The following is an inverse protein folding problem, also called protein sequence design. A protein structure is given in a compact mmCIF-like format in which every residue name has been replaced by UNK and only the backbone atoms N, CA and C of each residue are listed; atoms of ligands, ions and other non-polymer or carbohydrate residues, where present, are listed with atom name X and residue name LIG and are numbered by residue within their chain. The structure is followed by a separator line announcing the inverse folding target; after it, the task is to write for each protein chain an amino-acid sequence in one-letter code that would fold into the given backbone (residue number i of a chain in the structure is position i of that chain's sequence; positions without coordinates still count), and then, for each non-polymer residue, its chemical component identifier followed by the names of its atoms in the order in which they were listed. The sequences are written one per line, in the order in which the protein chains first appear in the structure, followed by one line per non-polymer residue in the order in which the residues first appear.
data_IF_305801106122
#
_entry.id   IF_305801106122
#
_cell.length_a   1.000
_cell.length_b   1.000
_cell.length_c   1.000
_cell.angle_alpha   90.00
_cell.angle_beta   90.00
_cell.angle_gamma   90.00
#
_symmetry.space_group_name_H-M   'P 1'
#
loop_
_entity.id
_entity.type
_entity.pdbx_description
1 polymer ?
#
# COMPACT_ATOMS: atom_id res chain seq x y z
N UNK A 1 3.52 -31.93 2.06
CA UNK A 1 2.38 -31.12 2.73
C UNK A 1 1.78 -30.57 1.16
N UNK A 2 0.38 -30.68 1.21
CA UNK A 2 -0.46 -29.54 0.16
C UNK A 2 0.21 -28.12 0.48
N UNK A 3 0.26 -27.54 -0.45
CA UNK A 3 0.65 -26.25 -0.31
C UNK A 3 -0.89 -25.67 -0.76
N UNK A 4 -1.04 -25.14 0.20
CA UNK A 4 -2.49 -24.07 0.14
C UNK A 4 -1.80 -23.48 -1.01
N UNK A 5 -2.07 -22.99 -2.60
CA UNK A 5 -1.69 -21.93 -2.68
C UNK A 5 -2.20 -21.36 -2.69
N UNK A 6 -1.26 -19.47 -2.56
CA UNK A 6 -2.08 -18.47 -2.61
C UNK A 6 -2.17 -17.69 -3.77
N UNK A 7 -3.82 -17.14 -3.14
CA UNK A 7 -4.71 -16.46 -4.44
C UNK A 7 -4.09 -15.23 -4.31
N UNK A 8 -4.63 -13.93 -5.64
CA UNK A 8 -4.62 -12.82 -5.47
C UNK A 8 -5.62 -12.38 -4.33
N UNK A 9 -6.92 -13.27 -4.73
CA UNK A 9 -8.38 -12.73 -4.13
C UNK A 9 -7.64 -12.53 -2.51
N UNK A 10 -6.73 -13.56 -1.70
CA UNK A 10 -6.36 -13.58 -0.34
C UNK A 10 -5.75 -12.33 -0.04
N UNK A 11 -4.78 -12.69 -1.04
CA UNK A 11 -3.96 -11.23 -0.86
C UNK A 11 -4.70 -9.82 -0.65
N UNK A 12 -5.21 -9.44 -1.89
CA UNK A 12 -6.03 -8.53 -1.78
C UNK A 12 -7.29 -8.54 -0.82
N UNK A 13 -7.67 -9.81 -0.29
CA UNK A 13 -8.48 -9.52 0.83
C UNK A 13 -7.24 -8.89 2.23
N UNK A 14 -6.15 -9.36 2.68
CA UNK A 14 -5.18 -9.07 3.47
C UNK A 14 -5.08 -7.70 3.59
N UNK A 15 -4.64 -7.42 2.89
CA UNK A 15 -4.38 -5.82 2.26
C UNK A 15 -5.22 -4.70 3.20
N UNK A 16 -6.30 -5.10 2.19
CA UNK A 16 -8.00 -4.47 3.30
C UNK A 16 -8.29 -4.60 3.92
N UNK A 17 -7.40 -5.39 5.02
CA UNK A 17 -7.79 -6.14 6.57
C UNK A 17 -6.66 -5.25 7.44
N UNK A 18 -5.19 -5.40 6.96
CA UNK A 18 -4.22 -4.87 7.27
C UNK A 18 -4.66 -3.46 7.41
N UNK A 19 -5.08 -2.50 6.78
CA UNK A 19 -5.98 -0.85 6.99
C UNK A 19 -7.22 -1.03 7.08
N UNK A 20 -7.48 -1.22 8.37
CA UNK A 20 -9.16 -0.78 9.53
C UNK A 20 -8.91 0.27 9.73
N UNK A 21 -7.91 1.20 10.23
CA UNK A 21 -8.01 2.46 10.92
C UNK A 21 -8.96 3.83 10.89
N UNK A 22 -8.27 3.68 9.33
CA UNK A 22 -8.74 5.50 9.08
C UNK A 22 -10.84 5.42 8.62
N UNK A 23 -11.01 3.88 8.30
CA UNK A 23 -12.59 4.21 7.69
C UNK A 23 -13.28 4.14 9.51
N UNK A 24 -12.81 3.26 10.68
CA UNK A 24 -12.95 3.33 11.84
C UNK A 24 -13.56 4.59 12.42
N UNK A 25 -11.94 4.70 12.68
CA UNK A 25 -11.94 6.38 12.78
C UNK A 25 -12.92 7.31 12.06
N UNK A 26 -13.13 7.06 10.93
CA UNK A 26 -14.36 8.34 10.53
C UNK A 26 -15.61 8.06 10.81
N UNK A 27 -15.99 6.37 11.04
CA UNK A 27 -17.31 6.21 11.80
C UNK A 27 -17.61 7.02 12.91
N UNK A 28 -16.62 6.82 13.70
CA UNK A 28 -16.46 7.43 14.95
C UNK A 28 -17.22 9.17 14.66
N UNK A 29 -16.42 9.71 14.21
CA UNK A 29 -16.92 10.95 13.72
C UNK A 29 -17.89 10.87 12.64
N UNK A 30 -18.25 10.53 12.32
CA UNK A 30 -20.00 10.71 11.81
C UNK A 30 -20.98 10.60 13.16
N UNK A 31 -20.79 9.36 13.90
CA UNK A 31 -21.75 9.34 15.31
C UNK A 31 -21.28 10.54 16.07
N UNK A 32 -20.05 11.28 16.31
CA UNK A 32 -20.15 12.42 16.83
C UNK A 32 -20.62 13.67 16.31
N UNK A 33 -20.74 13.36 15.67
CA UNK A 33 -21.09 14.68 14.90
C UNK A 33 -22.77 14.68 14.81
N UNK A 34 -23.40 13.43 14.76
CA UNK A 34 -25.11 12.76 14.76
C UNK A 34 -25.29 12.96 13.20
N UNK A 35 -24.38 12.42 12.29
CA UNK A 35 -24.37 12.54 10.75
C UNK A 35 -25.05 11.32 10.72
N UNK A 36 -25.65 11.04 9.45
CA UNK A 36 -25.66 9.58 8.82
C UNK A 36 -24.26 9.76 8.09
N UNK A 37 -24.15 8.36 8.25
CA UNK A 37 -22.62 7.53 7.19
C UNK A 37 -23.04 8.04 6.28
N UNK A 38 -21.38 8.72 5.25
CA UNK A 38 -21.84 8.95 3.90
C UNK A 38 -20.78 7.47 2.91
N UNK A 39 -21.73 6.80 2.64
CA UNK A 39 -21.07 5.28 2.00
C UNK A 39 -19.91 5.77 1.03
N UNK A 40 -20.39 6.39 0.24
CA UNK A 40 -19.16 7.19 -0.86
C UNK A 40 -17.86 7.16 -0.16
N UNK A 41 -18.40 8.69 0.79
CA UNK A 41 -16.99 8.74 1.87
C UNK A 41 -16.16 7.97 2.19
N UNK A 42 -17.26 6.46 2.62
CA UNK A 42 -16.65 5.58 3.09
C UNK A 42 -15.76 4.60 2.26
N UNK A 43 -16.26 4.63 0.96
CA UNK A 43 -15.81 3.64 -0.40
C UNK A 43 -14.70 4.17 -0.92
N UNK A 44 -14.71 5.84 -0.72
CA UNK A 44 -13.63 6.61 -1.07
C UNK A 44 -12.20 6.56 -0.13
N UNK A 45 -12.27 6.43 1.20
CA UNK A 45 -11.64 6.20 2.80
C UNK A 45 -10.83 4.30 2.11
N UNK A 46 -12.14 3.64 2.04
CA UNK A 46 -11.66 2.01 1.53
C UNK A 46 -10.28 2.66 0.59
N UNK A 47 -10.14 3.28 -1.07
CA UNK A 47 -9.49 3.02 -2.07
C UNK A 47 -8.00 3.86 -1.96
N UNK A 48 -8.45 4.81 -0.37
CA UNK A 48 -7.45 5.75 -0.12
C UNK A 48 -6.57 5.01 0.63
N UNK A 49 -7.06 4.33 1.73
CA UNK A 49 -6.74 3.07 2.55
C UNK A 49 -5.60 2.23 2.03
N UNK A 50 -5.88 1.70 0.68
CA UNK A 50 -5.57 0.41 -0.04
C UNK A 50 -3.84 0.80 -0.80
N UNK A 51 -4.09 2.79 -1.21
CA UNK A 51 -3.16 2.92 -2.03
C UNK A 51 -1.85 3.11 -0.77
N UNK A 52 -2.36 3.88 0.16
CA UNK A 52 -1.36 4.20 1.15
C UNK A 52 -0.46 2.96 1.96
N UNK A 53 -1.50 1.87 2.02
CA UNK A 53 -0.81 0.39 2.23
C UNK A 53 0.02 0.05 1.35
N UNK A 54 -0.08 0.00 0.02
CA UNK A 54 0.66 -0.30 -1.07
C UNK A 54 1.93 0.66 -0.99
N UNK A 55 1.45 1.69 -1.23
CA UNK A 55 2.85 2.82 -0.81
C UNK A 55 4.19 2.39 0.19
N UNK A 56 3.39 2.28 1.38
CA UNK A 56 4.50 1.45 2.95
C UNK A 56 4.98 0.37 2.33
N UNK A 57 4.24 -0.46 1.96
CA UNK A 57 4.42 -2.04 1.54
C UNK A 57 5.78 -1.73 0.27
N UNK A 58 5.83 -0.85 -0.49
CA UNK A 58 6.76 -0.80 -1.63
C UNK A 58 7.98 -0.53 -0.83
N UNK A 59 7.80 0.98 -0.18
CA UNK A 59 9.11 1.69 0.69
C UNK A 59 9.85 0.66 1.84
N UNK A 60 8.94 -0.64 2.40
CA UNK A 60 9.52 -1.37 3.58
C UNK A 60 9.65 -2.37 2.76
N UNK A 61 9.99 -3.07 1.71
CA UNK A 61 9.69 -4.03 0.86
C UNK A 61 10.59 -5.18 0.86
N UNK A 62 11.83 -4.41 1.33
CA UNK A 62 13.36 -5.01 1.44
C UNK A 62 13.45 -5.21 3.31
N UNK A 63 13.24 -4.54 3.52
CA UNK A 63 13.36 -4.84 5.05
C UNK A 63 11.80 -5.90 5.50
N UNK A 64 10.78 -5.91 4.99
CA UNK A 64 9.48 -6.93 5.21
C UNK A 64 9.92 -8.39 4.86
N UNK A 65 10.86 -8.33 4.06
CA UNK A 65 11.76 -9.50 3.11
C UNK A 65 12.29 -10.30 4.31
N UNK A 66 13.21 -9.37 5.09
CA UNK A 66 14.57 -9.34 5.58
C UNK A 66 13.57 -10.13 7.21
N UNK A 67 12.85 -9.01 7.66
CA UNK A 67 11.93 -9.82 8.83
C UNK A 67 11.34 -11.00 8.65
N UNK A 68 10.49 -11.43 7.87
CA UNK A 68 9.90 -12.35 6.85
C UNK A 68 8.47 -11.79 7.29
N UNK A 69 8.03 -10.70 7.11
CA UNK A 69 6.93 -9.51 7.52
C UNK A 69 6.12 -10.02 6.10
N UNK A 70 4.63 -9.82 5.75
CA UNK A 70 3.52 -9.92 5.04
C UNK A 70 3.81 -9.07 4.14
N UNK A 71 3.75 -8.52 2.74
CA UNK A 71 4.23 -7.69 2.21
C UNK A 71 3.42 -7.62 0.51
N UNK A 72 2.47 -6.78 0.27
CA UNK A 72 2.23 -7.03 -1.00
C UNK A 72 2.90 -7.72 -2.60
N UNK A 73 3.88 -6.88 -2.91
CA UNK A 73 4.98 -7.01 -3.76
C UNK A 73 5.82 -8.70 -3.62
N UNK A 74 6.09 -8.80 -2.28
CA UNK A 74 6.72 -10.24 -2.03
C UNK A 74 5.59 -11.48 -1.95
N UNK A 75 4.16 -11.02 -1.73
CA UNK A 75 3.28 -11.96 -2.20
C UNK A 75 2.62 -11.98 -4.08
N UNK A 76 2.72 -10.81 -4.62
CA UNK A 76 2.80 -10.67 -5.98
C UNK A 76 3.56 -11.51 -6.44
N UNK A 77 5.06 -11.51 -6.20
CA UNK A 77 6.29 -12.53 -6.75
C UNK A 77 6.22 -14.09 -6.66
N UNK A 78 5.57 -14.35 -5.10
CA UNK A 78 5.02 -15.57 -4.90
C UNK A 78 3.96 -16.15 -5.99
N UNK A 79 2.84 -15.70 -7.11
CA UNK A 79 1.74 -15.59 -7.55
C UNK A 79 2.05 -15.53 -8.74
N UNK A 80 2.60 -14.27 -9.21
CA UNK A 80 3.15 -13.93 -11.11
C UNK A 80 4.95 -14.25 -10.89
N UNK A 81 4.98 -14.96 -10.38
CA UNK A 81 7.36 -14.97 -10.53
C UNK A 81 7.33 -13.60 -10.37
N UNK A 82 8.56 -13.20 -10.06
CA UNK A 82 9.67 -11.91 -10.08
C UNK A 82 9.64 -10.96 -11.22
N UNK A 83 9.16 -11.91 -12.30
CA UNK A 83 9.58 -10.99 -13.53
C UNK A 83 7.67 -10.08 -14.06
N UNK A 84 6.48 -10.93 -13.79
CA UNK A 84 5.55 -10.18 -14.02
C UNK A 84 4.81 -9.40 -12.78
N UNK A 85 5.27 -9.70 -11.80
CA UNK A 85 4.87 -9.37 -10.12
C UNK A 85 4.64 -7.71 -10.44
N UNK A 86 5.81 -6.95 -10.68
CA UNK A 86 5.94 -5.64 -10.95
C UNK A 86 4.85 -5.05 -11.69
N UNK A 87 4.80 -5.88 -13.16
CA UNK A 87 3.49 -4.99 -13.62
C UNK A 87 2.15 -5.69 -13.50
N UNK A 88 2.43 -6.18 -12.89
CA UNK A 88 0.57 -7.19 -12.03
C UNK A 88 0.65 -5.89 -11.25
N UNK A 89 1.53 -5.99 -10.16
CA UNK A 89 0.75 -4.64 -8.96
C UNK A 89 0.58 -3.37 -9.39
N UNK A 90 1.28 -2.85 -10.74
CA UNK A 90 0.96 -1.55 -11.48
C UNK A 90 -0.06 -1.50 -11.89
N UNK A 91 -0.62 -2.32 -12.52
CA UNK A 91 -2.17 -2.67 -12.82
C UNK A 91 -3.00 -2.10 -11.99
N UNK A 92 -2.82 -3.26 -10.51
CA UNK A 92 -3.84 -3.17 -9.26
C UNK A 92 -3.83 -1.35 -8.82
N UNK A 93 -2.61 -0.74 -9.01
CA UNK A 93 -2.40 0.68 -8.46
C UNK A 93 -3.31 1.49 -9.34
N UNK A 94 -2.68 1.26 -10.94
CA UNK A 94 -3.33 1.84 -11.52
C UNK A 94 -5.17 2.30 -11.82
N UNK A 95 -5.88 0.94 -11.76
CA UNK A 95 -7.11 0.49 -11.64
C UNK A 95 -7.83 1.09 -9.81
N UNK A 96 -6.79 1.09 -8.73
CA UNK A 96 -7.12 2.06 -7.53
C UNK A 96 -7.14 3.19 -7.82
N UNK A 97 -6.00 3.67 -8.23
CA UNK A 97 -5.99 5.42 -8.83
C UNK A 97 -6.78 5.86 -9.66
N UNK A 98 -7.52 5.25 -10.42
CA UNK A 98 -8.64 5.92 -11.38
C UNK A 98 -9.75 5.73 -10.73
N UNK A 99 -10.16 4.60 -9.36
CA UNK A 99 -11.23 4.81 -8.89
C UNK A 99 -11.25 5.68 -7.43
N UNK A 100 -10.47 6.26 -7.40
CA UNK A 100 -9.73 6.91 -6.52
C UNK A 100 -10.18 8.68 -7.05
N UNK A 101 -9.24 8.75 -8.01
CA UNK A 101 -9.81 10.04 -9.10
C UNK A 101 -11.76 10.05 -9.26
N UNK A 102 -11.92 9.26 -9.59
CA UNK A 102 -13.79 8.70 -9.55
C UNK A 102 -14.39 9.41 -8.86
N UNK A 103 -14.14 8.67 -7.54
CA UNK A 103 -15.04 8.79 -6.16
C UNK A 103 -14.56 10.48 -5.43
N UNK A 104 -13.18 10.52 -5.48
CA UNK A 104 -12.87 11.91 -4.56
C UNK A 104 -13.58 12.91 -6.09
N UNK A 105 -14.46 12.91 -7.11
CA UNK A 105 -14.87 14.11 -7.78
C UNK A 105 -16.12 14.19 -7.42
N UNK A 106 -16.86 12.94 -6.70
CA UNK A 106 -18.19 12.76 -6.51
C UNK A 106 -18.30 13.02 -4.93
N UNK A 107 -17.57 13.26 -4.70
CA UNK A 107 -17.62 13.09 -2.94
C UNK A 107 -18.23 14.93 -2.46
N UNK A 108 -18.60 15.47 -1.52
CA UNK A 108 -18.81 16.85 -1.33
C UNK A 108 -17.44 17.82 -1.12
N UNK A 109 -17.86 19.01 -2.02
CA UNK A 109 -16.62 19.54 -2.44
C UNK A 109 -15.48 19.71 -1.66
N UNK A 110 -15.78 20.24 -0.13
CA UNK A 110 -15.12 20.96 1.06
C UNK A 110 -14.83 19.45 1.58
N UNK A 111 -14.74 18.05 1.54
CA UNK A 111 -14.31 17.00 1.90
C UNK A 111 -13.11 16.89 0.94
N UNK A 112 -13.45 16.62 0.09
CA UNK A 112 -12.64 16.66 -1.33
C UNK A 112 -11.28 17.59 -1.47
N UNK A 113 -11.73 18.72 -1.35
CA UNK A 113 -10.34 19.70 -1.03
C UNK A 113 -9.71 19.17 0.07
N UNK A 114 -10.27 18.66 1.31
CA UNK A 114 -9.47 18.74 2.34
C UNK A 114 -8.25 17.24 2.12
N UNK A 115 -8.94 16.37 2.09
CA UNK A 115 -8.14 15.07 1.39
C UNK A 115 -6.67 15.76 0.21
N UNK A 116 -6.91 16.44 -0.74
CA UNK A 116 -6.25 16.51 -1.60
C UNK A 116 -4.90 17.61 -0.70
N UNK A 117 -5.43 18.51 -0.28
CA UNK A 117 -4.52 18.92 0.98
C UNK A 117 -3.86 18.15 1.83
N UNK A 118 -4.22 17.18 2.51
CA UNK A 118 -3.76 16.26 3.40
C UNK A 118 -3.13 15.26 2.38
N UNK A 119 -3.18 14.94 1.15
CA UNK A 119 -2.38 13.92 0.18
C UNK A 119 -0.66 15.29 -0.15
N UNK A 120 -1.15 16.24 -0.47
CA UNK A 120 0.24 17.11 -0.43
C UNK A 120 0.72 17.32 0.47
N UNK A 121 0.22 17.54 1.64
CA UNK A 121 0.80 17.74 2.80
C UNK A 121 1.90 16.18 3.22
N UNK A 122 0.91 15.17 2.96
CA UNK A 122 1.80 13.90 3.12
C UNK A 122 2.93 13.80 2.16
N UNK A 123 3.11 14.36 1.29
CA UNK A 123 3.74 14.15 -0.10
C UNK A 123 5.38 14.96 0.46
N UNK A 124 4.86 16.44 0.92
CA UNK A 124 6.48 16.99 1.36
C UNK A 124 6.51 16.50 2.58
N UNK A 125 6.07 16.00 3.51
CA UNK A 125 6.56 15.56 4.21
C UNK A 125 7.19 14.16 4.65
N UNK A 126 7.09 13.28 3.34
CA UNK A 126 7.93 12.32 2.62
C UNK A 126 9.48 13.19 1.43
N UNK A 127 9.57 14.38 1.86
CA UNK A 127 10.33 14.89 0.78
C UNK A 127 10.72 14.59 -0.13
N UNK A 128 9.40 14.49 -1.10
CA UNK A 128 9.33 14.00 -2.49
C UNK A 128 8.48 15.55 -3.40
N UNK A 129 8.99 16.20 -4.08
CA UNK A 129 8.37 17.31 -4.91
C UNK A 129 7.76 16.43 -6.06
N UNK A 130 6.70 16.25 -6.19
CA UNK A 130 6.32 15.46 -7.29
C UNK A 130 5.03 16.48 -7.67
N UNK A 131 5.01 16.65 -8.81
CA UNK A 131 4.09 17.05 -9.66
C UNK A 131 2.83 16.53 -9.75
N UNK A 132 2.64 15.40 -9.69
CA UNK A 132 1.55 14.35 -9.42
C UNK A 132 1.31 14.45 -8.42
N UNK A 133 -0.21 14.24 -7.89
CA UNK A 133 -1.24 14.55 -6.43
C UNK A 133 -1.17 13.63 -5.72
N UNK A 134 -0.98 12.28 -6.14
CA UNK A 134 -0.44 11.24 -5.35
C UNK A 134 0.89 10.45 -4.98
N UNK A 135 1.81 11.39 -6.01
CA UNK A 135 3.21 11.22 -5.71
C UNK A 135 3.55 10.02 -7.03
N UNK A 136 4.81 9.77 -6.72
CA UNK A 136 5.39 9.01 -7.86
C UNK A 136 5.41 6.91 -7.43
N UNK A 137 5.07 6.37 -7.82
CA UNK A 137 4.82 4.95 -7.82
C UNK A 137 6.54 4.64 -7.71
N UNK A 138 7.31 4.08 -6.85
CA UNK A 138 8.52 3.01 -6.90
C UNK A 138 8.48 1.91 -6.44
N UNK A 139 8.39 1.12 -7.32
CA UNK A 139 7.95 -0.37 -7.63
C UNK A 139 9.47 -1.33 -7.22
N UNK A 140 10.22 -1.30 -6.05
CA UNK A 140 11.45 -2.05 -5.94
C UNK A 140 11.62 -3.27 -7.10
N UNK A 141 12.58 -3.47 -7.12
CA UNK A 141 13.32 -5.07 -8.20
C UNK A 141 12.73 -5.98 -7.07
N UNK A 142 11.92 -7.31 -7.98
CA UNK A 142 11.76 -8.31 -6.98
C UNK A 142 12.44 -9.10 -6.52
N UNK A 143 12.98 -9.44 -5.28
CA UNK A 143 13.81 -10.72 -5.00
C UNK A 143 13.53 -11.56 -5.04
N UNK A 144 14.23 -12.40 -5.87
CA UNK A 144 13.60 -13.82 -6.65
C UNK A 144 13.93 -14.88 -5.52
N UNK A 145 14.90 -14.84 -4.68
CA UNK A 145 15.46 -15.84 -4.34
C UNK A 145 15.54 -14.98 -2.32
N UNK A 146 14.52 -15.44 -1.57
CA UNK A 146 14.54 -14.63 -0.42
C UNK A 146 15.60 -15.15 0.76
N UNK A 147 15.68 -16.59 0.80
CA UNK A 147 16.85 -16.94 1.25
C UNK A 147 17.71 -17.02 1.22
N UNK A 148 18.23 -16.52 -0.08
CA UNK A 148 19.51 -15.88 -0.34
C UNK A 148 19.55 -14.80 0.04
N UNK A 149 19.06 -14.01 -0.11
CA UNK A 149 18.65 -12.54 0.22
C UNK A 149 18.74 -12.32 1.24
N UNK A 150 17.98 -13.07 2.27
CA UNK A 150 18.30 -13.36 3.72
C UNK A 150 20.07 -13.18 4.47
N UNK A 151 20.21 -14.79 3.94
CA UNK A 151 21.63 -15.02 3.86
C UNK A 151 22.50 -14.39 3.86
N UNK A 152 22.54 -12.95 2.95
CA UNK A 152 23.69 -12.57 2.32
C UNK A 152 23.90 -10.89 2.91
N UNK A 153 22.50 -10.65 3.45
CA UNK A 153 22.41 -9.46 4.68
C UNK A 153 22.84 -9.74 5.78
N UNK A 154 22.75 -10.84 6.45
CA UNK A 154 23.49 -11.33 7.67
C UNK A 154 25.25 -11.44 7.33
N UNK A 155 25.36 -12.09 6.16
CA UNK A 155 27.07 -12.41 6.21
C UNK A 155 27.25 -10.76 6.00
N UNK A 156 26.57 -9.66 5.89
CA UNK A 156 27.16 -8.57 5.01
C UNK A 156 27.43 -7.43 6.75
N UNK A 157 26.14 -7.51 7.65
CA UNK A 157 26.62 -7.14 8.74
C UNK A 157 27.54 -7.67 9.65
N UNK A 158 27.67 -8.99 9.24
CA UNK A 158 29.17 -9.87 10.22
C UNK A 158 29.98 -9.01 9.87
N UNK A 159 30.13 -8.75 8.59
CA UNK A 159 31.90 -8.05 8.20
C UNK A 159 32.28 -6.90 8.67
N UNK A 160 30.98 -5.87 8.48
CA UNK A 160 30.59 -4.70 9.12
C UNK A 160 31.03 -4.34 10.94
N UNK A 161 30.35 -5.51 11.50
CA UNK A 161 31.06 -5.29 13.03
C UNK A 161 32.24 -6.00 13.09
N UNK A 162 33.27 -6.13 12.48
CA UNK A 162 34.53 -6.58 12.42
C UNK A 162 35.65 -6.01 12.06
N UNK A 163 34.89 -4.78 11.75
CA UNK A 163 36.07 -3.59 10.97
C UNK A 163 36.44 -2.58 12.01
#
# INVERSE_FOLDING_TARGET
MNQTEILVEDVMRAIHLKSFDYRVLNLLLYQLRGEKVNDVHMEFLSISEFLVEVSDDLFDYEDDVLENNFNILRMFVRIYGPAMAPAMLAKYIAEAEEKYDSLLKTLDPQLSRNYQRRCEEATKEGGKMSGYPLGTWNIPPAIVDEELYRSNRLNSESMVTLG
#
